data_IF_523003355442
#
_entry.id   IF_523003355442
#
_cell.length_a   1.000
_cell.length_b   1.000
_cell.length_c   1.000
_cell.angle_alpha   90.00
_cell.angle_beta   90.00
_cell.angle_gamma   90.00
#
_symmetry.space_group_name_H-M   'P 1'
#
loop_
_entity.id
_entity.type
_entity.pdbx_description
1 polymer ?
#
# COMPACT_ATOMS: atom_id res chain seq x y z
N UNK A 1 -7.92 -23.13 -27.76
CA UNK A 1 -6.94 -22.37 -27.21
C UNK A 1 -7.72 -21.51 -25.61
N UNK A 2 -8.69 -20.79 -26.03
CA UNK A 2 -8.94 -20.55 -24.92
C UNK A 2 -9.98 -21.31 -24.01
N UNK A 3 -10.18 -22.76 -24.49
CA UNK A 3 -10.93 -24.10 -23.45
C UNK A 3 -9.60 -24.43 -22.52
N UNK A 4 -8.04 -24.04 -23.27
CA UNK A 4 -6.92 -24.76 -22.69
C UNK A 4 -6.56 -23.63 -21.28
N UNK A 5 -6.38 -22.13 -21.22
CA UNK A 5 -6.67 -21.26 -20.66
C UNK A 5 -7.70 -21.32 -19.35
N UNK A 6 -9.04 -21.80 -19.80
CA UNK A 6 -10.45 -21.85 -18.68
C UNK A 6 -9.80 -23.43 -18.24
N UNK A 7 -9.64 -24.07 -18.47
CA UNK A 7 -9.41 -25.76 -18.05
C UNK A 7 -8.55 -25.43 -16.70
N UNK A 8 -7.08 -25.01 -17.54
CA UNK A 8 -6.83 -24.66 -16.29
C UNK A 8 -6.58 -23.32 -15.18
N UNK A 9 -6.94 -22.32 -15.58
CA UNK A 9 -7.61 -21.35 -14.80
C UNK A 9 -8.76 -22.16 -13.46
N UNK A 10 -9.38 -23.16 -14.04
CA UNK A 10 -10.00 -23.98 -13.49
C UNK A 10 -9.25 -25.33 -12.26
N UNK A 11 -8.46 -25.61 -12.80
CA UNK A 11 -7.18 -26.35 -12.24
C UNK A 11 -6.53 -25.60 -10.76
N UNK A 12 -6.08 -24.39 -11.13
CA UNK A 12 -5.19 -23.38 -9.93
C UNK A 12 -6.23 -23.24 -9.26
N UNK A 13 -8.23 -22.97 -9.34
CA UNK A 13 -8.88 -22.78 -8.32
C UNK A 13 -9.34 -23.91 -7.30
N UNK A 14 -8.99 -24.92 -7.77
CA UNK A 14 -9.24 -26.39 -7.62
C UNK A 14 -7.97 -26.66 -6.57
N UNK A 15 -6.39 -26.21 -6.66
CA UNK A 15 -5.32 -26.94 -6.40
C UNK A 15 -4.92 -27.87 -7.05
N UNK A 16 -5.06 -28.07 -8.21
CA UNK A 16 -4.99 -29.31 -9.08
C UNK A 16 -4.50 -28.97 -10.59
N UNK A 17 -3.20 -28.56 -10.23
CA UNK A 17 -2.57 -27.98 -11.47
C UNK A 17 -1.94 -29.45 -12.17
N UNK A 18 -2.38 -29.96 -12.69
CA UNK A 18 -1.68 -31.04 -13.51
C UNK A 18 0.10 -30.90 -13.94
N UNK A 19 0.85 -31.85 -12.94
CA UNK A 19 2.27 -31.82 -12.67
C UNK A 19 3.02 -31.82 -14.35
N UNK A 20 2.44 -31.96 -15.25
CA UNK A 20 2.79 -31.59 -16.51
C UNK A 20 2.53 -30.35 -16.77
N UNK A 21 1.74 -29.45 -16.03
CA UNK A 21 1.96 -28.12 -16.66
C UNK A 21 2.99 -27.44 -16.43
N UNK A 22 3.70 -26.48 -17.22
CA UNK A 22 5.40 -25.63 -17.35
C UNK A 22 5.38 -25.40 -16.12
N UNK A 23 4.17 -24.73 -15.67
CA UNK A 23 4.12 -23.35 -13.81
C UNK A 23 3.33 -24.53 -12.83
N UNK A 24 3.57 -25.82 -13.10
CA UNK A 24 2.84 -26.36 -11.60
C UNK A 24 3.64 -26.16 -10.49
N UNK A 25 4.84 -26.24 -10.49
CA UNK A 25 5.63 -25.95 -9.15
C UNK A 25 5.33 -24.43 -8.72
N UNK A 26 5.11 -23.31 -10.23
CA UNK A 26 5.05 -22.22 -9.45
C UNK A 26 3.48 -22.35 -9.02
N UNK A 27 2.48 -22.50 -9.58
CA UNK A 27 1.32 -22.31 -9.25
C UNK A 27 0.70 -23.11 -7.68
N UNK A 28 1.60 -24.17 -7.86
CA UNK A 28 1.51 -25.07 -6.64
C UNK A 28 2.11 -24.26 -5.19
N UNK A 29 2.72 -23.00 -5.48
CA UNK A 29 3.13 -22.55 -4.36
C UNK A 29 1.52 -21.50 -3.93
N UNK A 30 0.39 -21.41 -4.60
CA UNK A 30 -0.89 -20.92 -4.68
C UNK A 30 -1.35 -22.03 -3.69
N UNK A 31 -0.85 -23.29 -2.86
CA UNK A 31 -2.34 -24.22 -2.26
C UNK A 31 -2.65 -23.69 -1.12
N UNK A 32 -2.21 -22.61 -0.23
CA UNK A 32 -2.64 -22.10 0.71
C UNK A 32 -3.25 -20.75 0.62
N UNK A 33 -3.28 -20.05 -0.30
CA UNK A 33 -3.64 -18.84 -0.52
C UNK A 33 -5.42 -18.65 -1.20
N UNK A 34 -6.48 -17.66 -0.71
CA UNK A 34 -7.70 -18.03 -0.32
C UNK A 34 -8.04 -17.14 -1.91
N UNK A 35 -7.93 -17.95 -3.00
CA UNK A 35 -8.36 -17.15 -4.46
C UNK A 35 -9.68 -17.80 -4.91
N UNK A 36 -10.42 -16.54 -4.83
CA UNK A 36 -11.66 -16.88 -5.04
C UNK A 36 -12.03 -16.57 -6.74
N UNK A 37 -11.39 -15.99 -7.57
CA UNK A 37 -11.06 -16.05 -9.12
C UNK A 37 -9.56 -16.27 -9.83
N UNK A 38 -9.53 -16.77 -10.75
CA UNK A 38 -8.32 -16.81 -11.50
C UNK A 38 -9.11 -16.97 -12.81
N UNK A 39 -8.59 -15.94 -13.56
CA UNK A 39 -8.76 -16.47 -15.17
C UNK A 39 -8.15 -15.60 -16.17
N UNK A 40 -8.38 -15.77 -17.55
CA UNK A 40 -7.04 -15.58 -18.62
C UNK A 40 -8.27 -14.86 -19.38
N UNK A 41 -7.62 -13.32 -19.86
CA UNK A 41 -8.51 -12.62 -20.74
C UNK A 41 -7.17 -12.41 -22.33
N UNK A 42 -7.91 -13.37 -23.25
CA UNK A 42 -6.67 -13.36 -24.12
C UNK A 42 -6.69 -11.60 -24.86
N UNK A 43 -5.59 -11.01 -25.27
CA UNK A 43 -5.32 -9.51 -25.80
C UNK A 43 -4.47 -9.88 -27.04
N UNK A 44 -4.30 -11.10 -27.31
CA UNK A 44 -3.74 -11.41 -28.84
C UNK A 44 -3.21 -12.80 -28.81
N UNK A 45 -3.14 -13.51 -30.16
CA UNK A 45 -2.50 -14.46 -30.34
C UNK A 45 -2.07 -14.31 -31.57
N UNK A 46 -0.77 -15.24 -31.79
CA UNK A 46 0.24 -15.23 -32.60
C UNK A 46 0.62 -16.92 -33.14
N UNK A 47 -0.59 -17.20 -34.42
CA UNK A 47 -0.13 -18.91 -34.25
C UNK A 47 0.42 -19.25 -35.61
N UNK A 48 1.28 -19.91 -35.28
CA UNK A 48 2.27 -20.74 -36.60
C UNK A 48 2.04 -22.82 -36.24
N UNK A 49 0.83 -22.85 -37.36
CA UNK A 49 0.69 -23.95 -37.18
C UNK A 49 0.35 -24.54 -35.72
N UNK A 50 0.65 -25.86 -35.41
CA UNK A 50 0.00 -26.24 -34.40
C UNK A 50 1.00 -25.70 -32.89
N UNK A 51 1.22 -24.44 -33.13
CA UNK A 51 1.76 -23.19 -31.97
C UNK A 51 1.51 -22.05 -32.00
N UNK A 52 1.07 -22.06 -30.60
CA UNK A 52 0.50 -20.40 -30.63
C UNK A 52 1.11 -19.66 -29.68
N UNK A 53 1.73 -18.37 -29.65
CA UNK A 53 1.94 -17.28 -28.48
C UNK A 53 1.14 -16.56 -28.45
N UNK A 54 0.52 -16.43 -26.81
CA UNK A 54 -0.67 -16.04 -26.10
C UNK A 54 0.16 -14.52 -26.02
N UNK A 55 -0.57 -13.54 -26.19
CA UNK A 55 -0.82 -12.45 -24.74
C UNK A 55 -1.78 -12.53 -24.29
N UNK A 56 -1.81 -12.49 -23.06
CA UNK A 56 -3.10 -12.48 -22.14
C UNK A 56 -2.59 -11.55 -20.70
N UNK A 57 -3.89 -11.12 -20.44
CA UNK A 57 -3.92 -10.42 -18.88
C UNK A 57 -4.71 -12.02 -18.14
N UNK A 58 -3.93 -12.30 -16.95
CA UNK A 58 -4.10 -13.00 -15.92
C UNK A 58 -5.11 -12.12 -15.22
N UNK A 59 -6.10 -12.37 -14.46
CA UNK A 59 -7.21 -11.77 -13.61
C UNK A 59 -7.50 -12.65 -12.32
N UNK A 60 -7.78 -11.87 -10.95
CA UNK A 60 -7.68 -12.84 -10.02
C UNK A 60 -7.50 -12.23 -8.67
N UNK A 61 -8.71 -12.59 -7.86
CA UNK A 61 -9.25 -12.04 -7.00
C UNK A 61 -8.75 -13.15 -5.35
N UNK A 62 -8.46 -12.28 -4.21
CA UNK A 62 -8.86 -12.93 -2.92
C UNK A 62 -9.75 -13.33 -2.16
N UNK A 63 -10.34 -14.26 -2.00
CA UNK A 63 -11.86 -14.60 -1.25
C UNK A 63 -11.82 -13.26 0.53
N UNK A 64 -13.18 -12.64 -0.20
CA UNK A 64 -13.31 -12.08 1.48
C UNK A 64 -12.51 -10.33 1.20
N UNK A 65 -11.25 -10.17 0.76
CA UNK A 65 -10.71 -9.28 0.11
C UNK A 65 -10.72 -8.22 -1.02
N UNK A 66 -10.57 -8.24 -1.62
CA UNK A 66 -10.92 -7.84 -3.54
C UNK A 66 -11.84 -7.88 -3.20
N UNK A 67 -12.58 -6.37 -3.91
CA UNK A 67 -13.78 -5.91 -4.50
C UNK A 67 -13.96 -6.27 -6.24
N UNK A 68 -12.74 -6.45 -6.53
CA UNK A 68 -12.13 -6.24 -8.09
C UNK A 68 -10.56 -7.07 -8.65
N UNK A 69 -10.48 -7.67 -9.65
CA UNK A 69 -9.80 -8.55 -9.89
C UNK A 69 -8.32 -7.80 -10.22
N UNK A 70 -7.41 -8.16 -9.37
CA UNK A 70 -5.57 -7.75 -9.66
C UNK A 70 -5.52 -8.61 -10.62
N UNK A 71 -4.63 -7.34 -11.65
CA UNK A 71 -4.60 -7.71 -13.25
C UNK A 71 -2.99 -7.93 -13.47
N UNK A 72 -2.64 -9.15 -14.34
CA UNK A 72 -0.92 -8.74 -14.75
C UNK A 72 -0.80 -9.41 -15.86
N UNK A 73 -0.12 -8.61 -16.72
CA UNK A 73 0.39 -9.15 -18.19
C UNK A 73 0.98 -10.57 -18.06
N UNK A 74 0.75 -11.93 -18.64
CA UNK A 74 0.91 -13.04 -19.21
C UNK A 74 1.57 -13.14 -21.04
N UNK A 75 2.46 -14.14 -21.17
CA UNK A 75 2.89 -14.54 -22.24
C UNK A 75 2.63 -16.10 -22.30
N UNK A 76 1.81 -16.89 -23.01
CA UNK A 76 1.95 -18.22 -22.66
C UNK A 76 2.18 -18.81 -24.34
N UNK A 77 2.86 -20.02 -23.95
CA UNK A 77 3.20 -20.52 -25.29
C UNK A 77 2.16 -21.65 -25.36
N UNK A 78 1.81 -22.35 -26.39
CA UNK A 78 0.58 -23.05 -26.61
C UNK A 78 1.01 -24.07 -27.74
N UNK A 79 1.22 -25.33 -27.38
CA UNK A 79 0.91 -26.38 -28.46
C UNK A 79 -0.46 -27.50 -28.55
N UNK A 80 -1.00 -28.16 -30.13
CA UNK A 80 -1.56 -28.46 -30.29
C UNK A 80 -1.25 -29.95 -30.37
N UNK A 81 -1.68 -30.79 -29.58
CA UNK A 81 -1.71 -32.21 -29.65
C UNK A 81 -2.82 -32.92 -29.61
N UNK A 82 -2.84 -34.27 -30.31
CA UNK A 82 -4.19 -34.70 -30.59
C UNK A 82 -5.31 -33.81 -30.53
N UNK A 83 -5.52 -32.91 -31.41
CA UNK A 83 -6.64 -31.75 -31.79
C UNK A 83 -6.65 -30.94 -30.68
N UNK A 84 -6.46 -31.30 -29.41
CA UNK A 84 -5.80 -30.20 -28.29
C UNK A 84 -4.89 -29.24 -27.99
N UNK A 85 -5.23 -28.11 -27.57
CA UNK A 85 -4.57 -27.32 -27.21
C UNK A 85 -3.82 -27.31 -25.46
N UNK A 86 -2.21 -27.31 -25.10
CA UNK A 86 -1.80 -27.03 -24.35
C UNK A 86 -0.85 -26.14 -23.85
N UNK A 87 -0.89 -25.45 -22.62
CA UNK A 87 0.47 -24.53 -22.19
C UNK A 87 1.30 -25.17 -22.16
N UNK A 88 2.38 -24.48 -22.57
CA UNK A 88 3.88 -25.19 -22.75
C UNK A 88 4.59 -24.49 -22.36
N UNK A 89 4.90 -23.06 -21.95
CA UNK A 89 5.31 -22.25 -20.96
C UNK A 89 4.33 -21.43 -21.00
N UNK A 90 4.69 -20.54 -19.73
CA UNK A 90 3.81 -19.37 -18.94
C UNK A 90 5.20 -18.39 -18.15
N UNK A 91 5.10 -17.19 -19.27
CA UNK A 91 5.83 -16.15 -18.01
C UNK A 91 5.61 -15.09 -17.87
N UNK A 92 5.72 -14.10 -17.00
CA UNK A 92 5.55 -12.73 -17.34
C UNK A 92 5.61 -11.77 -18.46
N UNK A 93 4.79 -11.14 -19.29
CA UNK A 93 5.17 -9.91 -19.52
C UNK A 93 6.09 -9.39 -19.45
N UNK A 94 6.51 -8.22 -20.67
CA UNK A 94 7.72 -7.91 -20.37
C UNK A 94 7.26 -6.37 -19.33
N UNK A 95 8.34 -5.84 -18.82
CA UNK A 95 7.64 -5.07 -17.52
C UNK A 95 6.61 -5.30 -16.64
N UNK A 96 6.35 -6.41 -16.66
CA UNK A 96 5.36 -6.78 -15.26
C UNK A 96 5.79 -7.08 -14.10
N UNK A 97 5.28 -6.40 -12.88
CA UNK A 97 5.75 -6.74 -11.57
C UNK A 97 5.77 -8.46 -11.37
N UNK A 98 6.51 -8.73 -10.73
CA UNK A 98 6.51 -10.22 -9.66
C UNK A 98 5.27 -10.16 -9.16
N UNK A 99 4.62 -11.78 -8.90
CA UNK A 99 3.81 -12.03 -8.01
C UNK A 99 4.60 -12.80 -6.78
N UNK A 100 4.05 -13.01 -5.60
CA UNK A 100 4.70 -12.91 -4.10
C UNK A 100 4.72 -14.37 -4.70
N UNK A 101 3.53 -15.31 -5.17
CA UNK A 101 4.03 -17.39 -5.16
C UNK A 101 5.21 -17.30 -6.25
N UNK A 102 5.72 -16.45 -7.68
CA UNK A 102 6.49 -16.88 -8.28
C UNK A 102 8.07 -16.26 -7.26
N UNK A 103 7.91 -16.20 -6.21
CA UNK A 103 8.82 -15.97 -5.50
C UNK A 103 9.37 -17.50 -4.52
N UNK A 104 8.08 -18.21 -4.41
CA UNK A 104 8.04 -19.20 -3.64
C UNK A 104 6.78 -19.60 -3.07
N UNK A 105 6.86 -20.88 -2.26
CA UNK A 105 5.71 -21.04 -1.66
C UNK A 105 4.92 -20.25 -0.27
N UNK A 106 3.93 -20.12 -0.67
CA UNK A 106 3.12 -18.97 0.24
C UNK A 106 2.83 -19.41 1.20
N UNK A 107 3.40 -18.82 2.61
CA UNK A 107 2.31 -18.82 3.78
C UNK A 107 1.19 -17.97 4.12
N UNK A 108 0.24 -18.32 4.57
CA UNK A 108 -0.70 -17.65 5.03
C UNK A 108 -1.24 -17.75 6.06
N UNK A 109 -1.08 -16.39 6.60
CA UNK A 109 -2.31 -16.16 7.76
C UNK A 109 -3.11 -15.16 7.97
N UNK A 110 -4.20 -15.91 8.37
CA UNK A 110 -5.30 -14.53 8.74
C UNK A 110 -5.39 -14.60 10.10
N UNK A 111 -5.98 -13.19 10.13
CA UNK A 111 -6.49 -12.47 11.50
C UNK A 111 -7.91 -11.96 11.22
N UNK A 112 -8.58 -11.46 12.42
CA UNK A 112 -9.77 -11.33 12.20
C UNK A 112 -10.07 -10.45 10.68
N UNK A 113 -9.37 -9.48 10.48
CA UNK A 113 -8.97 -8.74 9.22
C UNK A 113 -8.15 -8.42 8.53
N UNK A 114 -7.37 -9.09 8.97
CA UNK A 114 -5.87 -8.46 8.05
C UNK A 114 -5.62 -10.47 7.27
N UNK A 115 -5.24 -10.21 6.13
CA UNK A 115 -4.71 -11.47 5.49
C UNK A 115 -3.01 -10.92 4.84
N UNK A 116 -2.35 -11.79 5.54
CA UNK A 116 -0.56 -11.96 5.56
C UNK A 116 -0.62 -13.05 4.62
N UNK A 117 0.26 -12.74 3.67
CA UNK A 117 0.74 -13.67 2.84
C UNK A 117 2.18 -13.21 2.71
N UNK A 118 3.23 -14.69 2.93
CA UNK A 118 4.39 -14.13 3.71
C UNK A 118 5.06 -15.32 2.24
N UNK A 119 6.50 -14.72 1.85
CA UNK A 119 7.29 -15.88 1.25
C UNK A 119 9.13 -15.90 2.32
N UNK A 120 9.44 -17.30 2.51
CA UNK A 120 10.61 -17.41 3.13
C UNK A 120 10.91 -16.64 4.58
N UNK A 121 10.03 -16.17 5.13
CA UNK A 121 9.64 -15.95 6.32
C UNK A 121 9.23 -16.93 7.83
N UNK A 122 9.81 -16.68 8.55
CA UNK A 122 9.19 -17.10 9.65
C UNK A 122 7.71 -17.09 10.03
N UNK A 123 6.77 -18.70 10.19
CA UNK A 123 5.42 -17.69 10.77
C UNK A 123 5.25 -16.98 11.90
N UNK A 124 6.12 -17.36 12.91
CA UNK A 124 5.76 -16.15 14.47
C UNK A 124 5.89 -14.75 13.34
N UNK A 125 6.20 -14.55 12.33
CA UNK A 125 6.56 -13.12 12.22
C UNK A 125 5.25 -12.76 11.69
N UNK A 126 4.74 -13.77 10.71
CA UNK A 126 3.60 -13.75 9.77
C UNK A 126 2.32 -13.53 10.85
N UNK A 127 2.50 -14.50 11.98
CA UNK A 127 1.39 -13.82 13.11
C UNK A 127 1.43 -13.11 13.89
N UNK A 128 2.68 -11.94 14.12
CA UNK A 128 3.16 -11.24 14.33
C UNK A 128 2.40 -9.71 13.93
N UNK A 129 3.09 -10.26 12.53
CA UNK A 129 2.37 -9.27 11.03
C UNK A 129 0.87 -8.95 11.28
N UNK A 130 -0.19 -10.37 11.20
CA UNK A 130 -1.33 -10.37 11.30
C UNK A 130 -1.94 -9.57 12.63
N UNK A 131 -1.30 -9.58 13.67
CA UNK A 131 -2.13 -9.71 15.03
C UNK A 131 -1.51 -7.91 15.56
N UNK A 132 -0.50 -7.11 14.46
CA UNK A 132 -0.71 -6.12 14.60
C UNK A 132 -1.24 -5.12 14.30
N UNK A 133 -1.54 -5.82 12.44
CA UNK A 133 -2.50 -4.71 11.47
C UNK A 133 -3.94 -5.12 11.97
N UNK A 134 -4.27 -6.31 12.35
CA UNK A 134 -5.94 -6.27 13.42
C UNK A 134 -5.87 -5.56 14.67
N UNK A 135 -4.34 -4.87 15.34
CA UNK A 135 -4.96 -4.32 16.27
C UNK A 135 -5.06 -2.73 15.99
N UNK A 136 -4.43 -2.46 14.26
CA UNK A 136 -4.33 -0.76 13.80
C UNK A 136 -5.59 -0.47 13.48
N UNK A 137 -6.33 -1.24 12.77
CA UNK A 137 -7.52 -1.28 11.99
C UNK A 137 -8.50 -0.56 12.26
N UNK A 138 -8.74 -0.74 13.86
CA UNK A 138 -9.96 -0.15 14.83
C UNK A 138 -9.68 1.28 14.78
N UNK A 139 -8.31 1.98 15.31
CA UNK A 139 -8.23 2.97 14.96
C UNK A 139 -8.33 3.70 13.83
N UNK A 140 -8.13 3.32 12.97
CA UNK A 140 -8.09 3.86 11.35
C UNK A 140 -9.49 3.94 11.14
N UNK A 141 -10.50 2.72 11.07
CA UNK A 141 -11.65 2.82 11.06
C UNK A 141 -12.82 3.99 11.74
N UNK A 142 -12.00 4.14 13.35
CA UNK A 142 -12.99 5.51 13.84
C UNK A 142 -12.01 6.55 13.72
N UNK A 143 -11.35 6.80 12.77
CA UNK A 143 -10.40 7.93 12.58
C UNK A 143 -11.32 8.54 11.22
N UNK A 144 -11.13 7.83 9.85
CA UNK A 144 -11.66 7.78 8.55
C UNK A 144 -13.14 6.92 8.46
N UNK A 145 -13.96 8.14 8.24
CA UNK A 145 -15.45 8.19 8.01
C UNK A 145 -15.83 8.12 6.50
N UNK A 146 -14.54 7.69 5.61
CA UNK A 146 -14.83 7.36 4.38
C UNK A 146 -15.34 6.26 4.25
N UNK A 147 -15.85 5.44 3.37
CA UNK A 147 -15.97 4.06 2.96
C UNK A 147 -15.28 2.98 2.62
N UNK A 148 -14.54 2.03 3.40
CA UNK A 148 -13.59 1.34 3.24
C UNK A 148 -14.05 -0.33 3.45
N UNK A 149 -13.16 -0.83 3.33
CA UNK A 149 -13.16 -2.77 3.74
C UNK A 149 -13.49 -2.64 5.04
N UNK A 150 -13.06 -2.17 5.88
CA UNK A 150 -11.80 -2.14 7.01
C UNK A 150 -10.80 -3.50 7.17
N UNK A 151 -10.62 -4.24 6.20
CA UNK A 151 -9.25 -5.35 5.73
C UNK A 151 -8.43 -5.11 5.12
N UNK A 152 -6.93 -5.51 5.49
CA UNK A 152 -5.75 -5.09 4.98
C UNK A 152 -5.34 -6.48 4.20
N UNK A 153 -4.47 -6.73 3.00
CA UNK A 153 -3.97 -7.49 2.92
C UNK A 153 -2.33 -6.97 3.02
N UNK A 154 -1.54 -7.82 3.30
CA UNK A 154 -0.30 -7.75 3.78
C UNK A 154 0.87 -8.89 3.05
N UNK A 155 1.46 -7.96 2.36
CA UNK A 155 2.40 -9.28 1.68
C UNK A 155 3.99 -8.94 2.37
N UNK A 156 4.22 -9.81 2.69
CA UNK A 156 5.86 -9.93 3.25
C UNK A 156 6.88 -11.12 2.72
N UNK A 157 7.66 -10.38 1.62
CA UNK A 157 8.42 -11.35 0.93
C UNK A 157 9.39 -11.80 1.59
N UNK A 158 10.61 -12.43 0.84
CA UNK A 158 11.58 -13.34 1.73
C UNK A 158 13.07 -12.03 1.90
N UNK A 159 12.75 -11.35 1.39
CA UNK A 159 13.95 -9.30 1.23
C UNK A 159 13.34 -8.42 0.89
N UNK A 160 14.20 -7.74 0.53
CA UNK A 160 14.05 -6.28 -0.22
C UNK A 160 14.04 -6.56 -1.32
N UNK A 161 15.09 -7.04 -1.64
CA UNK A 161 15.10 -6.79 -3.69
C UNK A 161 13.85 -8.05 -3.96
N UNK A 162 13.15 -8.95 -3.39
CA UNK A 162 11.81 -9.92 -3.22
C UNK A 162 10.85 -8.52 -3.18
N UNK A 163 10.97 -7.38 -2.26
CA UNK A 163 9.78 -6.93 -2.35
C UNK A 163 9.90 -5.77 -3.45
N UNK A 164 11.11 -5.23 -4.19
CA UNK A 164 11.13 -3.96 -5.22
C UNK A 164 10.87 -4.89 -6.15
N UNK A 165 10.64 -6.38 -6.34
CA UNK A 165 10.46 -7.49 -7.47
C UNK A 165 8.81 -7.37 -7.34
N UNK A 166 8.09 -7.17 -6.34
CA UNK A 166 7.06 -7.17 -6.21
C UNK A 166 6.02 -5.88 -6.59
N UNK A 167 6.94 -5.00 -6.44
CA UNK A 167 6.47 -3.82 -6.61
C UNK A 167 6.78 -2.79 -8.31
N UNK A 168 7.89 -3.51 -8.71
CA UNK A 168 8.52 -3.27 -10.14
C UNK A 168 9.27 -2.00 -10.50
N UNK A 169 9.78 -1.64 -9.12
CA UNK A 169 11.05 -0.49 -9.21
C UNK A 169 12.28 -0.77 -8.55
N UNK A 170 13.56 -0.36 -8.81
CA UNK A 170 14.57 -0.69 -7.98
C UNK A 170 14.72 -0.23 -6.68
N UNK A 171 15.57 -1.10 -6.19
CA UNK A 171 15.86 -1.93 -4.98
C UNK A 171 16.12 -0.54 -3.72
N UNK A 172 16.75 0.06 -4.57
CA UNK A 172 17.48 1.26 -3.58
C UNK A 172 16.12 2.46 -3.73
N UNK A 173 14.78 2.30 -4.27
CA UNK A 173 13.72 3.46 -3.87
C UNK A 173 13.24 2.75 -2.62
N UNK A 174 13.37 1.83 -2.05
CA UNK A 174 12.66 1.04 -1.29
C UNK A 174 14.07 1.21 0.25
N UNK A 175 15.23 0.98 0.21
CA UNK A 175 16.39 1.37 1.02
C UNK A 175 15.58 2.11 2.77
N UNK A 176 16.03 1.46 3.59
CA UNK A 176 15.18 2.21 4.92
C UNK A 176 13.51 2.27 4.79
N UNK A 177 12.93 1.92 3.39
CA UNK A 177 11.29 1.80 3.81
C UNK A 177 10.85 0.77 4.67
N UNK A 178 10.07 0.70 5.27
CA UNK A 178 9.73 -0.53 6.19
C UNK A 178 8.30 -1.21 5.75
N UNK A 179 7.39 -0.97 5.19
CA UNK A 179 6.58 -0.68 3.81
C UNK A 179 5.87 0.09 3.49
N UNK A 180 5.09 -0.14 2.31
CA UNK A 180 4.52 0.24 1.49
C UNK A 180 3.04 0.08 1.24
N UNK A 181 2.15 0.79 0.73
CA UNK A 181 0.90 0.68 0.13
C UNK A 181 0.77 0.77 -1.37
N UNK A 182 0.42 -0.47 -2.02
CA UNK A 182 0.09 -0.28 -3.76
C UNK A 182 -0.86 0.25 -3.83
N UNK A 183 -1.04 0.31 -5.04
CA UNK A 183 -2.20 0.98 -5.67
C UNK A 183 -2.52 2.30 -6.08
N UNK A 184 -3.16 2.72 -7.67
CA UNK A 184 -2.86 3.59 -7.79
C UNK A 184 -4.13 4.55 -6.92
N UNK A 185 -4.28 6.05 -6.89
CA UNK A 185 -4.91 7.13 -6.22
C UNK A 185 -6.26 7.19 -7.20
N UNK A 186 -7.30 7.03 -6.58
CA UNK A 186 -8.30 7.41 -7.34
C UNK A 186 -9.08 5.86 -8.09
N UNK A 187 -8.33 4.91 -7.41
CA UNK A 187 -9.41 3.56 -7.85
C UNK A 187 -10.44 3.38 -7.41
N UNK A 188 -11.42 3.04 -8.06
CA UNK A 188 -12.92 3.06 -8.04
C UNK A 188 -13.14 1.97 -6.96
N UNK A 189 -14.75 1.62 -6.79
CA UNK A 189 -15.60 1.07 -5.91
C UNK A 189 -15.05 -0.95 -6.51
N UNK A 190 -14.85 -0.45 -7.53
CA UNK A 190 -13.88 -2.16 -8.13
C UNK A 190 -13.03 -2.67 -8.07
N UNK A 191 -11.84 -1.44 -7.69
CA UNK A 191 -10.48 -1.42 -7.89
C UNK A 191 -10.50 -2.94 -6.62
N UNK A 192 -9.35 -3.72 -7.25
CA UNK A 192 -8.78 -4.82 -5.79
C UNK A 192 -8.37 -3.78 -4.91
N UNK A 193 -8.21 -4.16 -3.36
CA UNK A 193 -7.62 -4.12 -2.87
C UNK A 193 -6.35 -3.89 -2.54
N UNK A 194 -5.88 -2.89 -2.20
CA UNK A 194 -4.24 -2.11 -1.74
C UNK A 194 -3.63 -3.15 -1.21
N UNK A 195 -2.58 -3.64 -1.25
CA UNK A 195 -1.44 -4.66 -0.66
C UNK A 195 -0.50 -3.63 0.20
N UNK A 196 -0.37 -3.68 1.24
CA UNK A 196 0.53 -3.42 2.19
C UNK A 196 2.08 -4.33 1.94
N UNK A 197 2.64 -3.99 1.65
CA UNK A 197 4.19 -4.68 0.97
C UNK A 197 5.04 -4.33 1.93
N UNK A 198 5.60 -5.53 2.83
CA UNK A 198 6.59 -5.08 4.60
C UNK A 198 7.92 -5.39 3.16
N UNK A 199 9.15 -4.70 4.05
CA UNK A 199 10.06 -5.06 4.06
C UNK A 199 10.61 -5.50 5.32
N UNK A 200 11.09 -6.88 5.01
CA UNK A 200 11.29 -8.06 5.91
C UNK A 200 12.92 -7.15 7.01
N UNK A 201 13.23 -6.74 6.53
CA UNK A 201 14.60 -6.16 6.59
C UNK A 201 14.27 -5.20 7.60
N UNK A 202 14.38 -4.02 7.03
CA UNK A 202 13.57 -2.85 8.23
C UNK A 202 12.82 -2.76 8.87
N UNK A 203 11.66 -3.84 8.79
CA UNK A 203 10.53 -4.06 9.65
C UNK A 203 10.69 -4.74 11.26
N UNK A 204 12.11 -6.06 10.65
CA UNK A 204 12.35 -6.77 12.09
C UNK A 204 13.27 -5.42 13.14
N UNK A 205 13.93 -4.49 12.26
CA UNK A 205 14.88 -3.92 13.14
C UNK A 205 13.96 -3.03 14.07
N UNK A 206 12.52 -2.67 13.73
CA UNK A 206 11.71 -1.65 14.29
C UNK A 206 11.14 -2.65 15.88
N UNK A 207 10.75 -1.44 16.65
CA UNK A 207 10.20 -1.99 17.80
C UNK A 207 9.02 -2.12 17.74
N UNK A 208 8.28 -2.50 18.93
CA UNK A 208 6.99 -2.89 19.07
C UNK A 208 6.51 -1.80 18.56
N UNK A 209 6.49 -0.58 18.92
CA UNK A 209 5.79 0.66 18.55
C UNK A 209 5.95 0.66 17.42
N UNK A 210 6.94 1.15 16.55
CA UNK A 210 7.40 0.80 14.95
C UNK A 210 6.93 0.47 14.62
N UNK A 211 6.61 -1.02 15.14
CA UNK A 211 5.43 -2.00 14.06
C UNK A 211 3.98 -1.38 13.91
N UNK A 212 3.28 -1.08 14.73
CA UNK A 212 2.42 -0.95 15.00
C UNK A 212 2.30 -0.18 14.81
N UNK A 213 2.90 1.34 14.39
CA UNK A 213 2.98 2.60 13.65
C UNK A 213 3.37 2.64 12.27
N UNK A 214 3.70 1.57 11.76
CA UNK A 214 4.13 1.31 9.98
C UNK A 214 2.54 0.68 9.84
N UNK A 215 2.18 -0.20 10.56
CA UNK A 215 1.15 -0.77 9.98
C UNK A 215 0.00 0.22 9.90
N UNK A 216 -0.43 1.16 10.76
CA UNK A 216 -1.53 1.71 11.04
C UNK A 216 -1.32 2.69 10.27
N UNK A 217 -0.03 3.67 9.67
CA UNK A 217 0.26 4.66 8.46
C UNK A 217 -0.01 3.96 7.63
N UNK A 218 0.25 2.48 7.02
CA UNK A 218 -0.04 2.18 5.15
C UNK A 218 -1.60 1.57 5.73
N UNK A 219 -2.30 1.28 6.60
CA UNK A 219 -3.87 1.24 6.22
C UNK A 219 -4.61 1.86 6.42
N UNK A 220 -3.68 3.81 7.16
CA UNK A 220 -4.76 4.58 6.39
C UNK A 220 -4.67 4.85 5.13
N UNK A 221 -3.52 5.29 4.22
CA UNK A 221 -3.75 4.42 2.90
C UNK A 221 -4.22 4.24 2.42
N UNK A 222 -4.54 2.45 2.55
CA UNK A 222 -5.77 1.54 2.03
C UNK A 222 -7.05 2.17 2.46
N UNK A 223 -6.94 2.63 3.33
CA UNK A 223 -8.74 3.21 3.57
C UNK A 223 -8.83 4.58 3.41
N UNK A 224 -8.08 5.20 2.68
CA UNK A 224 -8.32 6.76 2.16
C UNK A 224 -8.28 6.74 0.23
N UNK A 225 -7.41 5.63 0.02
CA UNK A 225 -7.47 5.27 -1.39
C UNK A 225 -8.39 5.90 -1.87
N UNK A 226 -10.06 5.69 -2.01
CA UNK A 226 -10.81 5.79 -2.90
C UNK A 226 -10.89 7.41 -2.80
N UNK A 227 -10.20 8.12 -1.37
CA UNK A 227 -10.61 9.66 -1.90
C UNK A 227 -9.14 10.27 -2.22
N UNK A 228 -7.88 9.94 -2.30
CA UNK A 228 -6.73 9.91 -2.47
C UNK A 228 -6.71 9.86 -3.85
N UNK A 229 -6.19 11.27 -4.81
CA UNK A 229 -6.30 11.49 -5.92
C UNK A 229 -4.85 12.34 -6.22
N UNK A 230 -4.18 12.52 -7.51
CA UNK A 230 -3.03 13.57 -7.69
C UNK A 230 -3.33 14.63 -7.23
N UNK A 231 -4.83 15.42 -7.15
CA UNK A 231 -4.85 16.51 -6.32
C UNK A 231 -4.98 16.64 -4.59
N UNK A 232 -4.27 15.27 -4.49
CA UNK A 232 -4.75 15.03 -2.82
C UNK A 232 -2.77 15.70 -2.68
N UNK A 233 -2.53 16.68 -2.13
CA UNK A 233 -1.23 16.60 -1.62
C UNK A 233 -0.70 15.85 -0.80
N UNK A 234 0.41 15.43 -0.57
CA UNK A 234 1.14 14.30 0.22
C UNK A 234 1.14 15.12 2.10
N UNK A 235 1.88 16.14 2.10
CA UNK A 235 1.53 16.74 3.50
C UNK A 235 0.43 16.48 4.13
N UNK A 236 -0.90 16.33 3.23
CA UNK A 236 -2.18 15.88 3.81
C UNK A 236 -2.39 14.46 3.76
N UNK A 237 -2.39 13.71 2.71
CA UNK A 237 -2.04 12.29 2.98
C UNK A 237 -1.22 11.35 3.74
N UNK A 238 0.33 12.02 3.96
CA UNK A 238 1.23 11.66 4.87
C UNK A 238 0.75 11.97 6.18
N UNK A 239 0.51 12.97 6.58
CA UNK A 239 0.27 13.50 7.68
C UNK A 239 -1.14 13.23 8.71
N UNK A 240 -1.93 13.07 7.55
CA UNK A 240 -3.22 12.09 8.18
C UNK A 240 -2.75 10.39 8.77
N UNK A 241 -1.92 9.54 7.57
CA UNK A 241 -1.52 8.86 8.32
C UNK A 241 -0.46 8.95 9.91
N UNK A 242 0.01 9.66 9.70
CA UNK A 242 0.98 10.08 11.00
C UNK A 242 0.20 10.15 12.25
N UNK A 243 -0.46 10.80 11.99
CA UNK A 243 -1.62 11.66 13.06
C UNK A 243 -2.66 10.05 13.78
N UNK A 244 -3.14 9.57 12.05
CA UNK A 244 -3.54 8.34 12.93
C UNK A 244 -3.05 7.06 13.79
N UNK A 245 -1.89 7.01 13.10
CA UNK A 245 -0.77 6.18 13.95
C UNK A 245 0.02 6.97 14.72
N UNK A 246 0.28 8.41 15.12
CA UNK A 246 0.82 8.57 16.28
C UNK A 246 -0.25 8.90 17.80
N UNK A 247 -1.48 8.47 16.98
CA UNK A 247 -3.07 8.63 18.03
C UNK A 247 -2.72 7.66 19.04
N UNK A 248 -2.79 8.08 20.86
CA UNK A 248 -3.17 7.38 21.94
C UNK A 248 -1.54 6.41 22.44
N UNK A 249 -0.82 7.82 21.63
CA UNK A 249 0.92 7.03 21.67
C UNK A 249 1.72 7.73 23.32
N UNK A 250 1.04 8.68 23.44
CA UNK A 250 1.54 9.33 25.00
C UNK A 250 2.88 10.01 24.74
N UNK A 251 2.81 10.65 23.03
CA UNK A 251 3.96 10.89 22.75
C UNK A 251 4.21 12.99 22.56
N UNK A 252 5.53 13.32 22.98
CA UNK A 252 5.16 14.84 23.06
C UNK A 252 5.32 14.83 21.50
N UNK A 253 4.88 16.45 21.07
CA UNK A 253 4.87 16.79 19.64
C UNK A 253 6.63 16.75 19.53
N UNK A 254 7.29 16.85 20.16
CA UNK A 254 8.87 17.43 20.35
C UNK A 254 9.68 16.21 20.13
N UNK A 255 8.89 15.22 20.59
CA UNK A 255 9.53 13.42 20.35
C UNK A 255 8.94 12.87 19.23
N UNK A 256 8.00 13.46 18.62
CA UNK A 256 7.10 12.61 17.60
C UNK A 256 7.83 13.61 16.64
N UNK A 257 8.25 14.41 16.47
CA UNK A 257 8.68 15.48 15.32
C UNK A 257 10.45 15.87 15.57
N UNK A 258 11.06 15.10 15.85
CA UNK A 258 12.37 15.83 16.43
C UNK A 258 13.15 16.91 15.51
N UNK A 259 12.85 16.30 13.98
CA UNK A 259 13.95 17.14 13.18
C UNK A 259 13.33 18.74 13.07
N UNK A 260 12.04 18.99 13.38
CA UNK A 260 11.27 20.10 12.96
C UNK A 260 11.45 21.18 14.41
N UNK A 261 11.56 19.92 15.45
CA UNK A 261 11.62 20.66 16.61
C UNK A 261 12.76 21.06 16.73
N UNK A 262 14.04 20.70 16.14
CA UNK A 262 15.50 20.95 16.20
C UNK A 262 15.47 22.40 15.18
N UNK A 263 15.11 22.37 14.29
CA UNK A 263 14.32 23.56 13.16
C UNK A 263 13.66 24.57 13.87
N UNK A 264 12.39 24.47 14.50
CA UNK A 264 11.83 25.55 15.50
C UNK A 264 12.82 26.10 16.07
N UNK A 265 13.32 25.40 17.14
CA UNK A 265 14.61 26.19 18.46
C UNK A 265 15.59 26.94 17.90
N UNK A 266 16.05 26.30 16.99
CA UNK A 266 17.17 26.83 16.27
C UNK A 266 16.62 28.61 15.21
N UNK A 267 15.13 28.80 15.53
CA UNK A 267 14.55 29.71 14.47
C UNK A 267 14.28 29.53 13.51
N UNK A 268 14.19 28.49 13.14
CA UNK A 268 14.25 27.75 11.15
C UNK A 268 12.66 27.82 11.19
N UNK A 269 11.87 28.18 11.49
CA UNK A 269 10.33 27.92 11.10
C UNK A 269 10.19 27.90 9.47
N UNK A 270 9.41 26.74 9.27
CA UNK A 270 9.04 26.35 7.56
C UNK A 270 8.06 27.66 7.12
N UNK A 271 8.64 28.19 6.23
CA UNK A 271 7.53 29.82 5.09
C UNK A 271 6.04 29.01 5.15
N UNK A 272 5.77 27.51 4.31
CA UNK A 272 4.77 27.30 3.91
C UNK A 272 4.53 25.74 4.35
N UNK A 273 3.35 25.35 4.16
CA UNK A 273 3.29 23.84 3.95
C UNK A 273 3.98 22.87 3.33
N UNK A 274 4.68 21.59 3.72
CA UNK A 274 5.52 21.32 2.82
C UNK A 274 4.92 20.67 1.81
N UNK A 275 5.89 20.94 0.56
CA UNK A 275 5.02 20.44 -1.06
C UNK A 275 5.88 19.12 -1.36
N UNK A 276 4.82 18.64 -2.16
CA UNK A 276 4.92 17.21 -2.39
C UNK A 276 6.58 16.82 -3.01
N UNK A 277 7.31 17.28 -3.45
CA UNK A 277 8.85 17.45 -3.88
C UNK A 277 9.75 17.00 -2.68
N UNK A 278 9.26 17.49 -1.54
CA UNK A 278 9.72 17.53 0.13
C UNK A 278 9.74 15.88 0.44
N UNK A 279 8.56 15.50 0.16
CA UNK A 279 8.63 13.86 0.19
C UNK A 279 9.47 13.16 -0.42
N UNK A 280 10.37 13.48 -1.39
CA UNK A 280 11.25 12.59 -2.30
C UNK A 280 12.27 12.12 -1.94
N UNK A 281 12.62 10.89 -1.70
CA UNK A 281 13.52 10.08 -1.11
C UNK A 281 14.70 9.99 -2.31
N UNK A 282 16.32 9.96 -1.71
CA UNK A 282 17.48 10.17 -2.35
C UNK A 282 17.40 11.59 -2.12
N UNK A 283 17.49 12.52 -1.09
CA UNK A 283 17.36 13.81 -1.05
C UNK A 283 18.08 13.79 0.66
N UNK A 284 18.15 15.37 1.26
CA UNK A 284 18.76 15.45 2.79
C UNK A 284 17.71 14.40 3.22
N UNK A 285 17.74 13.69 4.04
CA UNK A 285 16.87 13.25 4.85
C UNK A 285 16.43 13.76 5.93
N UNK A 286 17.12 14.60 6.53
CA UNK A 286 16.23 15.90 7.48
C UNK A 286 15.15 16.67 7.00
N UNK A 287 15.15 16.74 5.82
CA UNK A 287 13.91 17.48 4.73
C UNK A 287 13.47 16.44 4.36
N UNK A 288 13.36 15.44 4.38
CA UNK A 288 11.93 14.14 4.23
C UNK A 288 11.26 14.16 5.67
N UNK A 289 12.09 14.21 6.42
CA UNK A 289 11.60 13.90 8.18
C UNK A 289 10.76 15.68 8.25
N UNK A 290 11.48 16.44 8.38
CA UNK A 290 10.25 17.83 8.19
C UNK A 290 9.30 18.15 7.45
N UNK A 291 9.13 17.05 6.51
CA UNK A 291 8.06 17.48 5.37
C UNK A 291 7.06 16.13 6.03
N UNK A 292 7.21 15.06 6.55
CA UNK A 292 6.40 14.15 8.03
C UNK A 292 5.84 15.13 8.87
N UNK A 293 7.39 14.98 9.69
CA UNK A 293 6.35 15.92 10.97
C UNK A 293 5.78 16.88 11.08
N UNK A 294 5.95 18.05 9.27
CA UNK A 294 5.61 19.04 9.11
C UNK A 294 3.49 18.45 8.73
N UNK A 295 3.58 17.72 7.70
CA UNK A 295 2.01 17.39 7.30
C UNK A 295 1.75 17.14 8.62
N UNK A 296 2.30 15.93 9.65
CA UNK A 296 1.39 15.51 10.76
C UNK A 296 0.78 16.43 11.88
N UNK A 297 1.61 17.74 11.98
CA UNK A 297 0.87 19.25 12.99
C UNK A 297 0.35 19.52 11.98
N UNK A 298 0.17 19.96 10.95
CA UNK A 298 -0.79 20.02 9.99
C UNK A 298 -2.40 20.04 10.38
N UNK A 299 -2.16 18.35 9.96
CA UNK A 299 -3.40 17.65 10.37
C UNK A 299 -3.77 17.53 11.71
N UNK A 300 -3.10 17.66 12.55
CA UNK A 300 -3.69 17.21 13.88
C UNK A 300 -3.96 19.21 14.75
N UNK A 301 -3.04 19.99 13.72
CA UNK A 301 -3.85 21.47 13.93
C UNK A 301 -5.38 21.91 13.55
N UNK A 302 -5.84 20.87 12.68
CA UNK A 302 -6.67 20.84 12.05
C UNK A 302 -8.16 20.09 13.13
N UNK A 303 -7.56 18.71 12.97
CA UNK A 303 -8.42 18.37 14.28
C UNK A 303 -8.76 18.99 15.33
N UNK A 304 -7.37 19.86 16.03
CA UNK A 304 -7.70 19.95 17.05
C UNK A 304 -8.65 21.41 16.63
N UNK A 305 -8.86 21.99 15.57
CA UNK A 305 -8.89 23.20 15.76
C UNK A 305 -10.93 23.00 15.10
N UNK A 306 -10.87 21.88 14.22
CA UNK A 306 -12.16 21.66 14.08
C UNK A 306 -12.94 20.08 13.88
N UNK A 307 -12.16 19.11 14.78
CA UNK A 307 -12.44 18.11 15.06
C UNK A 307 -12.39 16.87 13.42
N UNK A 308 -11.84 15.56 14.19
CA UNK A 308 -11.30 15.08 13.25
C UNK A 308 -12.48 14.69 12.21
N UNK A 309 -13.25 14.79 12.16
CA UNK A 309 -14.52 14.61 11.24
C UNK A 309 -14.65 15.70 9.80
N UNK A 310 -14.20 16.78 10.37
CA UNK A 310 -13.97 17.87 9.76
C UNK A 310 -12.41 17.68 8.75
N UNK A 311 -11.29 17.10 9.38
CA UNK A 311 -10.36 16.57 9.05
C UNK A 311 -10.30 15.74 7.85
N UNK A 312 -11.21 15.12 7.91
CA UNK A 312 -11.42 13.95 7.32
C UNK A 312 -12.45 14.17 5.69
N UNK A 313 -13.36 14.84 5.85
CA UNK A 313 -13.93 16.26 4.68
C UNK A 313 -12.95 16.85 4.20
N UNK A 314 -11.91 17.31 4.60
CA UNK A 314 -11.42 18.17 3.93
C UNK A 314 -10.07 17.57 3.24
N UNK A 315 -10.02 16.13 3.91
CA UNK A 315 -9.22 15.45 3.01
C UNK A 315 -10.12 14.87 1.89
N UNK A 316 -11.35 14.84 1.74
CA UNK A 316 -12.14 14.54 0.84
C UNK A 316 -12.06 15.37 -0.25
N UNK A 317 -12.39 16.56 0.05
CA UNK A 317 -12.61 17.59 -0.61
C UNK A 317 -11.23 18.18 -1.44
N UNK A 318 -10.27 18.02 -0.79
CA UNK A 318 -8.97 17.94 -1.22
C UNK A 318 -8.31 17.43 -2.64
N UNK A 319 -8.98 16.20 -2.12
CA UNK A 319 -8.86 15.16 -3.54
C UNK A 319 -9.67 15.59 -4.86
N UNK A 320 -10.88 15.57 -4.71
CA UNK A 320 -12.23 16.24 -5.27
C UNK A 320 -11.84 17.21 -6.22
N UNK A 321 -11.51 18.75 -5.09
CA UNK A 321 -11.26 20.34 -5.82
C UNK A 321 -10.24 21.03 -5.41
N UNK A 322 -9.14 20.17 -5.16
CA UNK A 322 -7.76 20.78 -4.85
C UNK A 322 -8.12 21.48 -3.59
N UNK A 323 -6.84 21.62 -2.52
CA UNK A 323 -6.64 21.72 -1.33
C UNK A 323 -7.31 23.47 -0.99
N UNK A 324 -7.30 24.29 -1.92
CA UNK A 324 -7.21 25.46 -1.98
C UNK A 324 -8.83 26.14 -1.69
N UNK A 325 -9.98 25.06 -2.50
CA UNK A 325 -10.93 25.20 -2.31
C UNK A 325 -11.54 24.10 -1.21
N UNK A 326 -10.75 23.31 -0.63
CA UNK A 326 -11.08 22.52 0.46
C UNK A 326 -10.72 23.43 2.04
N UNK A 327 -9.73 24.49 1.92
CA UNK A 327 -9.60 24.75 3.16
C UNK A 327 -10.65 26.60 3.10
N UNK A 328 -11.63 27.03 2.20
CA UNK A 328 -12.61 27.68 1.95
C UNK A 328 -13.88 27.10 2.53
N UNK A 329 -13.98 25.77 1.94
CA UNK A 329 -15.60 25.20 1.71
C UNK A 329 -15.53 24.75 2.69
N UNK A 330 -14.22 24.14 3.56
CA UNK A 330 -14.47 23.00 4.79
C UNK A 330 -14.38 23.54 5.75
N UNK A 331 -13.11 24.40 5.69
CA UNK A 331 -12.41 25.13 7.04
C UNK A 331 -12.79 26.46 7.16
N UNK A 332 -13.55 27.24 6.24
CA UNK A 332 -14.16 28.36 5.94
C UNK A 332 -12.30 28.98 6.41
N UNK A 333 -11.65 28.96 5.85
CA UNK A 333 -10.13 29.55 5.86
C UNK A 333 -9.53 29.61 4.34
N UNK A 334 -8.47 30.52 4.41
CA UNK A 334 -7.49 30.21 3.28
C UNK A 334 -6.36 29.59 3.50
N UNK A 335 -5.79 28.89 2.33
CA UNK A 335 -4.00 28.73 2.71
C UNK A 335 -3.13 29.63 3.47
N UNK A 336 -3.07 30.69 3.47
CA UNK A 336 -2.31 31.31 3.35
C UNK A 336 -2.74 31.95 5.27
N UNK A 337 -3.77 32.15 5.41
CA UNK A 337 -4.57 32.10 7.13
C UNK A 337 -3.91 30.87 7.55
N UNK A 338 -4.50 29.49 6.76
CA UNK A 338 -3.94 28.39 7.42
C UNK A 338 -2.24 28.06 7.88
N UNK A 339 -1.65 28.55 6.91
CA UNK A 339 0.11 28.33 7.12
C UNK A 339 0.66 29.10 8.35
N UNK A 340 -0.08 30.52 8.37
CA UNK A 340 0.31 31.52 9.58
C UNK A 340 -0.01 30.85 11.04
N UNK A 341 -1.20 30.21 11.22
CA UNK A 341 -1.74 29.90 12.30
C UNK A 341 -0.86 28.30 12.43
N UNK A 342 -0.60 27.57 11.21
CA UNK A 342 0.03 25.99 11.35
C UNK A 342 1.70 26.83 11.93
N UNK A 343 2.15 27.62 11.61
CA UNK A 343 3.66 27.94 11.79
C UNK A 343 3.76 28.36 13.10
N UNK A 344 2.30 29.17 13.80
CA UNK A 344 2.19 29.81 15.49
C UNK A 344 2.26 28.07 15.90
N UNK A 345 1.54 27.70 15.89
CA UNK A 345 1.39 26.34 16.47
C UNK A 345 2.46 25.20 16.79
N UNK A 346 3.46 25.25 15.38
CA UNK A 346 4.83 24.70 15.70
C UNK A 346 5.67 25.75 16.30
N UNK A 347 5.22 27.03 16.59
CA UNK A 347 6.24 27.21 17.73
C UNK A 347 5.68 27.20 18.96
N UNK A 348 4.73 27.13 19.47
CA UNK A 348 3.85 26.78 20.28
C UNK A 348 4.25 25.32 21.04
N UNK A 349 4.30 24.04 19.90
CA UNK A 349 4.51 22.80 20.22
C UNK A 349 5.95 21.94 20.41
N UNK A 350 6.81 23.22 19.53
CA UNK A 350 8.25 22.69 19.16
C UNK A 350 9.26 23.63 20.22
N UNK A 351 8.73 24.18 20.94
CA UNK A 351 10.00 25.54 21.96
C UNK A 351 10.23 24.92 22.84
N UNK A 352 9.35 23.64 23.41
CA UNK A 352 9.87 23.39 25.02
C UNK A 352 10.84 22.27 24.58
N UNK A 353 11.60 21.86 25.47
CA UNK A 353 12.66 20.66 25.51
C UNK A 353 11.59 19.46 25.40
N UNK A 354 12.28 18.44 25.09
CA UNK A 354 12.04 17.21 25.35
C UNK A 354 12.22 16.59 26.55
N UNK A 355 10.50 15.89 26.64
CA UNK A 355 10.41 15.55 28.30
C UNK A 355 11.52 14.42 28.61
#
# INVERSE_FOLDING_TARGET
MREALDRRAAAVLRHDVPPDDPAARTLGHLAAVPLATWAYRVLGVDRDGPRAVVRAELAYTLDGHDAGPVTTGRVLELAERDGRWRVTADRPADGAAARIWEQGPVQVVRGARALVLGVGQDRALLREVAATADRALPAVTAAWSGRWSGRVVVLVPGSLDAMAALLGEPVDAYRGTAAVTTGRPGGGAGAPADRVVVNPEAYRELSGFGRRFVLTHEAVHVATRTATTAATPLWLSEGLADRIAYRGTGRSAADAAPELARAVRAGDVPAALPADGDFSFGGDAGRVARAYEGGWLACELIARRWGGERLAAFYRAAGERGQDRAFRDVLATDRAAFTRAWRDHLRQELSSAPS
#
